data_IF_276137974708
#
_entry.id   IF_276137974708
#
_cell.length_a   1.000
_cell.length_b   1.000
_cell.length_c   1.000
_cell.angle_alpha   90.00
_cell.angle_beta   90.00
_cell.angle_gamma   90.00
#
_symmetry.space_group_name_H-M   'P 1'
#
loop_
_entity.id
_entity.type
_entity.pdbx_description
1 polymer ?
#
# COMPACT_ATOMS: atom_id res chain seq x y z
N UNK A 1 -11.19 -20.28 19.09
CA UNK A 1 -11.52 -19.31 19.05
C UNK A 1 -11.62 -18.09 17.73
N UNK A 2 -12.65 -18.36 16.85
CA UNK A 2 -12.78 -18.09 16.01
C UNK A 2 -13.25 -16.56 15.88
N UNK A 3 -12.72 -15.99 14.80
CA UNK A 3 -12.57 -14.26 14.44
C UNK A 3 -13.77 -14.57 13.13
N UNK A 4 -14.60 -13.74 13.67
CA UNK A 4 -15.86 -13.81 12.21
C UNK A 4 -15.29 -12.60 12.15
N UNK A 5 -14.87 -12.47 10.88
CA UNK A 5 -14.83 -10.83 10.00
C UNK A 5 -16.28 -10.31 9.75
N UNK A 6 -16.88 -9.96 9.68
CA UNK A 6 -18.25 -9.53 8.93
C UNK A 6 -18.54 -8.25 8.31
N UNK A 7 -19.19 -8.86 7.13
CA UNK A 7 -18.74 -8.19 5.32
C UNK A 7 -19.86 -7.14 6.10
N UNK A 8 -19.69 -6.11 5.36
CA UNK A 8 -20.63 -4.94 5.39
C UNK A 8 -21.14 -4.89 3.94
N UNK A 9 -22.14 -5.22 4.07
CA UNK A 9 -23.63 -5.17 2.87
C UNK A 9 -23.64 -3.85 2.62
N UNK A 10 -23.65 -2.65 1.40
CA UNK A 10 -24.70 -1.70 0.97
C UNK A 10 -25.44 -1.88 -0.01
N UNK A 11 -26.61 -1.84 0.72
CA UNK A 11 -27.76 -1.93 -0.05
C UNK A 11 -27.77 -0.58 -1.57
N UNK A 12 -28.23 -1.03 -2.77
CA UNK A 12 -28.51 -0.23 -3.58
C UNK A 12 -30.04 0.12 -3.39
N UNK A 13 -30.42 0.88 -4.08
CA UNK A 13 -31.81 1.31 -4.53
C UNK A 13 -31.32 2.01 -6.19
N UNK A 14 -32.51 1.61 -6.71
CA UNK A 14 -33.20 1.82 -7.96
C UNK A 14 -34.16 2.78 -7.94
N UNK A 15 -34.03 3.44 -9.03
CA UNK A 15 -35.19 4.51 -9.51
C UNK A 15 -35.27 4.55 -10.51
N UNK A 16 -36.41 5.00 -11.24
CA UNK A 16 -36.54 4.30 -12.03
C UNK A 16 -37.05 6.08 -13.18
N UNK A 17 -36.24 6.03 -14.30
CA UNK A 17 -36.90 6.70 -15.63
C UNK A 17 -38.02 7.42 -15.58
N UNK A 18 -38.30 8.09 -16.89
CA UNK A 18 -38.77 8.61 -17.59
C UNK A 18 -38.63 10.06 -18.75
N UNK A 19 -38.41 9.92 -19.92
CA UNK A 19 -39.10 10.50 -21.28
C UNK A 19 -38.60 11.52 -22.08
N UNK A 20 -38.44 11.75 -22.84
CA UNK A 20 -38.36 12.53 -24.14
C UNK A 20 -39.47 13.35 -24.58
N UNK A 21 -39.55 14.40 -25.13
CA UNK A 21 -38.91 14.93 -26.65
C UNK A 21 -38.63 15.80 -27.65
N UNK A 22 -38.13 15.74 -28.29
CA UNK A 22 -38.10 16.68 -29.39
C UNK A 22 -37.26 17.43 -29.86
N UNK A 23 -36.35 17.49 -30.95
CA UNK A 23 -35.60 18.07 -32.06
C UNK A 23 -35.32 20.04 -32.41
N UNK A 24 -34.35 20.24 -32.43
CA UNK A 24 -34.61 21.18 -33.46
C UNK A 24 -33.12 21.35 -33.77
N UNK A 25 -33.05 21.48 -35.21
CA UNK A 25 -31.47 21.27 -35.34
C UNK A 25 -31.14 22.83 -35.46
N UNK A 26 -29.64 22.94 -35.00
CA UNK A 26 -28.82 23.88 -35.42
C UNK A 26 -27.73 23.33 -36.05
N UNK A 27 -26.86 24.47 -36.84
CA UNK A 27 -25.45 24.44 -36.96
C UNK A 27 -24.13 23.76 -37.14
N UNK A 28 -23.60 23.44 -37.44
CA UNK A 28 -22.22 23.36 -36.34
C UNK A 28 -21.63 24.56 -36.96
N UNK A 29 -21.57 25.45 -35.42
CA UNK A 29 -20.56 26.28 -35.27
C UNK A 29 -18.83 25.36 -35.11
N UNK A 30 -18.42 25.47 -35.71
CA UNK A 30 -16.94 25.43 -35.37
C UNK A 30 -16.24 26.44 -34.45
N UNK A 31 -16.32 26.19 -33.50
CA UNK A 31 -15.48 26.50 -32.53
C UNK A 31 -14.26 26.18 -32.47
N UNK A 32 -13.48 26.96 -32.75
CA UNK A 32 -11.88 26.98 -32.36
C UNK A 32 -11.66 26.81 -31.33
N UNK A 33 -11.66 25.45 -30.43
CA UNK A 33 -11.25 25.28 -29.27
C UNK A 33 -9.69 25.70 -28.99
N UNK A 34 -9.22 26.65 -28.91
CA UNK A 34 -7.83 26.45 -28.34
C UNK A 34 -7.42 25.93 -27.18
N UNK A 35 -6.69 24.46 -27.77
CA UNK A 35 -6.10 23.78 -26.35
C UNK A 35 -5.29 24.85 -24.97
N UNK A 36 -5.61 25.08 -24.23
CA UNK A 36 -5.30 26.18 -23.00
C UNK A 36 -4.77 24.44 -21.93
N UNK A 37 -3.36 24.42 -22.09
CA UNK A 37 -2.30 23.92 -21.60
C UNK A 37 -2.28 24.78 -19.95
N UNK A 38 -1.95 23.93 -19.34
CA UNK A 38 -1.69 24.02 -17.71
C UNK A 38 0.42 23.56 -17.42
N UNK A 39 1.28 24.04 -17.17
CA UNK A 39 2.37 24.19 -16.51
C UNK A 39 2.51 23.66 -15.54
N UNK A 40 2.85 22.83 -15.23
CA UNK A 40 3.61 22.57 -13.59
C UNK A 40 4.50 22.07 -13.34
N UNK A 41 5.35 22.62 -12.19
CA UNK A 41 7.00 21.88 -12.17
C UNK A 41 7.30 22.04 -10.89
N UNK A 42 8.12 21.55 -10.73
CA UNK A 42 8.35 21.30 -8.80
C UNK A 42 9.88 20.46 -9.03
N UNK A 43 10.18 20.29 -7.98
CA UNK A 43 11.64 20.07 -7.83
C UNK A 43 11.76 18.28 -6.90
N UNK A 44 12.44 17.16 -7.11
CA UNK A 44 12.80 15.97 -6.31
C UNK A 44 13.75 16.14 -6.00
N UNK A 45 13.90 16.04 -4.52
CA UNK A 45 15.18 15.85 -3.55
C UNK A 45 15.01 14.95 -2.37
N UNK A 46 16.42 14.69 -2.19
CA UNK A 46 16.33 13.39 -0.97
C UNK A 46 16.31 14.37 0.32
N UNK A 47 16.24 13.57 1.94
CA UNK A 47 16.32 13.78 2.89
C UNK A 47 17.22 14.86 3.06
N UNK A 48 18.02 14.82 2.98
CA UNK A 48 19.79 15.34 2.75
C UNK A 48 19.97 16.81 1.85
N UNK A 49 18.31 16.95 1.66
CA UNK A 49 18.30 18.33 0.43
C UNK A 49 19.17 17.73 -0.93
N UNK A 50 20.07 17.22 -1.41
CA UNK A 50 20.77 16.40 -2.28
C UNK A 50 19.41 16.08 -4.05
N UNK A 51 20.28 16.61 -4.71
CA UNK A 51 19.07 16.00 -6.20
C UNK A 51 19.33 14.21 -5.76
N UNK A 52 18.43 13.79 -6.96
CA UNK A 52 18.24 12.13 -6.46
C UNK A 52 19.69 11.90 -7.74
N UNK A 53 19.98 10.28 -7.30
CA UNK A 53 21.11 9.88 -8.00
C UNK A 53 20.63 9.76 -9.70
N UNK A 54 19.57 9.75 -10.06
CA UNK A 54 18.88 9.50 -11.41
C UNK A 54 17.59 10.10 -11.48
N UNK A 55 17.35 9.88 -13.01
CA UNK A 55 16.24 10.95 -13.51
C UNK A 55 14.71 10.14 -12.38
N UNK A 56 13.90 10.74 -11.80
CA UNK A 56 12.69 10.13 -11.08
C UNK A 56 11.73 10.49 -12.20
N UNK A 57 10.87 9.04 -12.08
CA UNK A 57 9.80 9.11 -12.98
C UNK A 57 8.38 9.47 -11.93
N UNK A 58 8.05 11.15 -12.58
CA UNK A 58 6.86 11.63 -11.74
C UNK A 58 5.45 10.80 -12.14
N UNK A 59 4.49 10.62 -10.99
CA UNK A 59 2.91 10.02 -11.60
C UNK A 59 2.05 10.86 -10.89
N UNK A 60 0.96 10.79 -11.27
CA UNK A 60 -0.02 11.69 -11.02
C UNK A 60 -0.71 10.59 -10.41
N UNK A 61 -1.55 10.73 -9.21
CA UNK A 61 -2.43 9.29 -9.14
C UNK A 61 -3.61 10.22 -8.28
N UNK A 62 -4.74 10.35 -9.30
CA UNK A 62 -5.79 10.65 -9.02
C UNK A 62 -7.07 9.72 -8.88
N UNK A 63 -7.90 9.60 -7.65
CA UNK A 63 -8.70 8.45 -7.35
C UNK A 63 -8.17 7.06 -7.36
N UNK A 64 -6.77 6.95 -7.10
CA UNK A 64 -6.26 5.84 -7.06
C UNK A 64 -5.70 4.77 -8.42
N UNK A 65 -5.75 5.96 -9.35
CA UNK A 65 -5.27 5.87 -10.79
C UNK A 65 -3.94 6.56 -10.45
N UNK A 66 -2.53 5.92 -11.37
CA UNK A 66 -1.59 6.40 -11.30
C UNK A 66 -1.44 6.39 -12.81
N UNK A 67 -0.90 7.86 -13.27
CA UNK A 67 -0.44 7.82 -14.89
C UNK A 67 1.00 8.98 -14.59
N UNK A 68 1.66 8.33 -15.63
CA UNK A 68 2.86 8.85 -15.71
C UNK A 68 2.88 10.06 -16.69
N UNK A 69 3.47 11.23 -16.11
CA UNK A 69 3.35 12.67 -16.28
C UNK A 69 4.95 12.93 -16.93
N UNK A 70 5.64 12.83 -16.58
CA UNK A 70 7.20 12.88 -16.72
C UNK A 70 8.49 12.22 -15.92
N UNK A 71 9.76 12.88 -16.13
CA UNK A 71 10.80 12.62 -15.62
C UNK A 71 11.61 13.50 -15.43
N UNK A 72 12.14 13.70 -14.00
CA UNK A 72 12.80 14.71 -13.69
C UNK A 72 14.25 15.10 -14.88
N UNK A 73 15.38 16.16 -14.85
CA UNK A 73 16.56 16.29 -15.17
C UNK A 73 17.21 15.41 -13.58
N UNK A 74 18.50 15.86 -14.43
CA UNK A 74 19.86 15.47 -13.24
C UNK A 74 19.59 16.23 -12.70
N UNK A 75 19.24 17.21 -12.17
CA UNK A 75 19.17 17.91 -11.26
C UNK A 75 18.20 18.04 -10.17
N UNK A 76 17.11 17.01 -10.69
CA UNK A 76 15.90 16.40 -9.57
C UNK A 76 14.81 17.86 -10.03
N UNK A 77 14.78 18.41 -11.05
CA UNK A 77 13.79 19.26 -11.77
C UNK A 77 12.71 18.69 -12.85
N UNK A 78 11.33 19.00 -12.36
CA UNK A 78 10.41 18.25 -13.91
C UNK A 78 9.38 19.43 -13.73
N UNK A 79 8.82 19.03 -15.33
CA UNK A 79 7.66 20.12 -15.31
C UNK A 79 7.19 19.13 -16.59
N UNK A 80 5.54 19.19 -15.80
CA UNK A 80 4.50 18.87 -16.73
C UNK A 80 3.65 19.73 -17.72
N UNK A 81 3.01 19.41 -18.58
CA UNK A 81 1.49 20.21 -19.21
C UNK A 81 0.67 19.13 -18.82
N UNK A 82 -0.72 19.47 -18.76
CA UNK A 82 -1.92 19.09 -17.79
C UNK A 82 -3.03 20.02 -19.37
N UNK A 83 -3.66 18.99 -20.14
CA UNK A 83 -4.73 19.73 -21.10
C UNK A 83 -5.72 19.55 -20.84
N UNK A 84 -6.54 20.35 -21.43
CA UNK A 84 -8.04 20.70 -21.04
C UNK A 84 -9.19 20.06 -21.80
N UNK A 85 -8.44 19.52 -22.96
CA UNK A 85 -9.67 18.88 -24.59
C UNK A 85 -9.29 17.08 -24.97
N UNK A 86 -8.07 16.58 -24.28
CA UNK A 86 -8.06 15.25 -24.46
C UNK A 86 -8.31 14.06 -23.08
N UNK A 87 -9.98 13.62 -23.96
CA UNK A 87 -10.05 12.48 -23.37
C UNK A 87 -9.17 11.19 -22.59
N UNK A 88 -9.12 11.34 -21.33
CA UNK A 88 -8.24 10.31 -20.11
C UNK A 88 -8.61 8.80 -20.87
N UNK A 89 -8.25 8.17 -22.04
CA UNK A 89 -8.34 6.64 -22.38
C UNK A 89 -7.29 6.63 -23.22
N UNK A 90 -6.50 5.72 -23.12
CA UNK A 90 -5.27 5.18 -23.63
C UNK A 90 -4.46 5.47 -24.95
N UNK A 91 -3.23 6.24 -24.53
CA UNK A 91 -1.86 5.40 -25.88
C UNK A 91 -0.79 5.40 -24.45
N UNK A 92 -0.51 4.11 -24.43
CA UNK A 92 1.08 3.41 -24.08
C UNK A 92 1.61 3.87 -25.68
N UNK A 93 2.29 4.69 -26.53
CA UNK A 93 3.41 4.18 -27.20
C UNK A 93 4.60 4.46 -27.18
N UNK A 94 5.94 4.27 -26.59
CA UNK A 94 6.81 4.60 -26.49
C UNK A 94 7.87 4.35 -27.84
N UNK A 95 7.77 5.14 -28.37
CA UNK A 95 8.60 5.49 -29.26
C UNK A 95 8.69 6.93 -30.13
N UNK A 96 9.35 8.04 -29.98
CA UNK A 96 10.41 8.82 -30.66
C UNK A 96 11.14 9.94 -29.61
N UNK A 97 12.06 9.62 -30.34
CA UNK A 97 13.32 10.95 -29.75
C UNK A 97 13.33 11.68 -30.98
N UNK A 98 12.46 12.72 -30.35
CA UNK A 98 13.22 13.94 -31.40
C UNK A 98 13.09 15.82 -29.90
N UNK A 99 14.31 15.73 -29.57
CA UNK A 99 14.53 16.71 -28.85
C UNK A 99 13.83 18.68 -30.04
N UNK A 100 13.22 18.91 -29.08
CA UNK A 100 12.55 20.26 -29.62
C UNK A 100 13.53 21.30 -29.87
N UNK A 101 13.74 21.94 -30.76
CA UNK A 101 14.37 23.13 -30.85
C UNK A 101 13.43 24.22 -30.17
N UNK A 102 14.77 25.28 -29.71
CA UNK A 102 13.94 26.35 -29.13
C UNK A 102 13.34 27.67 -30.00
N UNK A 103 11.86 27.75 -29.98
CA UNK A 103 11.56 28.36 -30.38
C UNK A 103 10.77 29.43 -29.03
N UNK A 104 10.87 30.44 -29.91
CA UNK A 104 10.69 32.05 -28.62
C UNK A 104 9.31 31.46 -28.15
N UNK A 105 9.37 32.33 -26.45
CA UNK A 105 8.01 32.00 -26.11
C UNK A 105 7.64 33.34 -26.70
N UNK A 106 6.11 33.57 -27.03
CA UNK A 106 5.32 34.42 -27.29
C UNK A 106 4.59 34.46 -25.48
N UNK A 107 4.29 35.60 -24.68
CA UNK A 107 4.23 35.78 -23.46
C UNK A 107 2.18 35.59 -23.48
N UNK A 108 1.87 34.90 -23.35
CA UNK A 108 0.69 34.49 -22.82
C UNK A 108 -0.38 35.36 -22.10
N UNK A 109 -0.99 35.93 -22.94
CA UNK A 109 -2.40 37.07 -22.67
C UNK A 109 -3.76 36.48 -21.70
N UNK A 110 -2.99 37.09 -20.16
CA UNK A 110 -4.43 36.54 -19.30
C UNK A 110 -5.90 36.60 -19.58
N UNK A 111 -6.37 34.92 -19.76
CA UNK A 111 -7.94 34.85 -20.02
C UNK A 111 -8.34 33.29 -18.69
N UNK A 112 -8.60 33.99 -17.39
CA UNK A 112 -8.78 33.39 -16.56
C UNK A 112 -10.31 32.55 -16.03
N UNK A 113 -10.64 32.76 -17.19
CA UNK A 113 -12.35 31.89 -16.87
C UNK A 113 -12.62 30.50 -16.92
N UNK A 114 -11.42 29.97 -18.36
CA UNK A 114 -11.93 28.31 -18.55
C UNK A 114 -11.24 27.63 -17.68
N UNK A 115 -10.18 28.14 -16.79
CA UNK A 115 -9.09 26.86 -16.40
C UNK A 115 -9.59 25.86 -14.92
N UNK A 116 -10.89 26.28 -14.81
CA UNK A 116 -11.90 26.41 -13.51
C UNK A 116 -12.33 24.99 -13.55
N UNK A 117 -12.85 24.06 -14.98
CA UNK A 117 -12.72 22.69 -14.74
C UNK A 117 -11.79 21.53 -14.40
N UNK A 118 -10.78 22.42 -15.50
CA UNK A 118 -9.58 21.43 -15.40
C UNK A 118 -8.57 21.48 -14.16
N UNK A 119 -8.67 22.59 -13.61
CA UNK A 119 -8.15 22.53 -11.86
C UNK A 119 -9.32 22.03 -10.80
N UNK A 120 -10.70 21.47 -11.20
CA UNK A 120 -11.47 21.13 -10.59
C UNK A 120 -11.17 19.61 -10.47
N UNK A 121 -10.89 18.89 -11.72
CA UNK A 121 -10.79 17.52 -12.28
C UNK A 121 -9.10 17.28 -11.18
N UNK A 122 -8.03 18.44 -10.80
CA UNK A 122 -7.14 17.95 -10.41
C UNK A 122 -6.97 18.40 -9.10
N UNK A 123 -8.32 18.73 -8.40
CA UNK A 123 -8.07 18.68 -6.90
C UNK A 123 -7.64 17.63 -6.04
N UNK A 124 -8.58 16.66 -6.50
CA UNK A 124 -8.00 14.85 -5.82
C UNK A 124 -6.97 14.61 -6.00
N UNK A 125 -6.41 14.80 -6.74
CA UNK A 125 -4.84 14.47 -7.59
C UNK A 125 -3.75 14.58 -6.61
N UNK A 126 -2.70 13.53 -6.72
CA UNK A 126 -1.86 13.91 -5.87
C UNK A 126 -0.85 13.11 -6.67
N UNK A 127 0.95 14.39 -6.74
CA UNK A 127 1.70 13.45 -7.04
C UNK A 127 2.93 12.67 -6.47
N UNK A 128 3.15 11.64 -7.18
CA UNK A 128 4.20 10.77 -6.74
C UNK A 128 5.47 10.42 -7.47
N UNK A 129 6.74 10.71 -6.53
CA UNK A 129 7.79 10.32 -7.28
C UNK A 129 8.29 9.19 -7.16
N UNK A 130 8.75 8.48 -8.25
CA UNK A 130 8.63 6.67 -8.54
C UNK A 130 10.73 6.46 -8.51
N UNK A 131 11.37 6.44 -7.63
CA UNK A 131 12.74 6.09 -7.85
C UNK A 131 13.07 4.44 -6.81
N UNK A 132 13.65 3.70 -7.24
CA UNK A 132 14.02 2.34 -7.10
C UNK A 132 15.09 2.28 -5.93
N UNK A 133 13.91 2.12 -4.65
CA UNK A 133 15.17 2.31 -3.14
C UNK A 133 14.68 3.71 -2.23
N UNK A 134 13.78 4.10 -2.98
CA UNK A 134 12.98 5.51 -2.49
C UNK A 134 11.65 5.71 -2.05
N UNK A 135 11.16 6.03 -1.12
CA UNK A 135 9.73 6.37 -0.97
C UNK A 135 9.28 7.74 -0.87
N UNK A 136 8.53 7.98 -1.72
CA UNK A 136 8.48 9.51 -1.86
C UNK A 136 6.99 9.92 -0.67
N UNK A 137 7.12 11.30 -0.34
CA UNK A 137 5.70 11.97 -0.46
C UNK A 137 4.97 12.36 -1.20
N UNK A 138 4.12 12.42 -0.90
CA UNK A 138 2.66 12.54 -1.87
C UNK A 138 2.27 14.28 -1.70
N UNK A 139 2.52 14.88 -2.74
CA UNK A 139 2.17 16.30 -2.75
C UNK A 139 1.16 16.38 -3.57
N UNK A 140 -0.11 17.55 -3.23
CA UNK A 140 -0.99 17.55 -3.42
C UNK A 140 -0.71 18.72 -4.79
N UNK A 141 -1.64 18.53 -5.91
CA UNK A 141 -2.30 18.96 -7.08
C UNK A 141 -2.73 20.60 -6.69
N UNK A 142 -3.51 20.53 -5.59
CA UNK A 142 -4.18 21.73 -5.17
C UNK A 142 -4.12 22.70 -5.40
N UNK A 143 -4.27 23.73 -6.74
CA UNK A 143 -3.97 25.07 -7.25
C UNK A 143 -4.50 25.88 -6.22
N UNK A 144 -4.32 26.63 -5.20
CA UNK A 144 -4.61 26.95 -3.84
C UNK A 144 -5.31 28.47 -4.30
N UNK A 145 -4.84 29.18 -5.15
CA UNK A 145 -5.66 30.85 -5.69
C UNK A 145 -4.81 30.90 -7.26
N UNK A 146 -5.96 32.06 -7.96
CA UNK A 146 -5.61 32.14 -9.20
C UNK A 146 -4.06 32.49 -9.62
N UNK A 147 -3.52 33.16 -8.66
CA UNK A 147 -1.78 33.73 -8.47
C UNK A 147 -0.89 32.62 -8.65
N UNK A 148 -1.71 31.73 -8.76
CA UNK A 148 -0.73 30.34 -8.36
C UNK A 148 0.33 29.73 -10.13
N UNK A 149 1.75 30.10 -10.42
CA UNK A 149 2.30 29.98 -10.87
C UNK A 149 2.78 28.42 -12.05
N UNK A 150 2.19 27.45 -11.02
CA UNK A 150 2.12 26.36 -11.55
C UNK A 150 3.08 25.46 -10.62
N UNK A 151 3.77 26.19 -9.80
CA UNK A 151 4.95 25.48 -8.65
C UNK A 151 4.03 24.93 -7.60
N UNK A 152 4.92 23.64 -7.66
CA UNK A 152 3.95 22.10 -6.94
C UNK A 152 4.82 21.97 -5.47
N UNK A 153 6.03 22.93 -5.54
CA UNK A 153 6.70 22.70 -4.02
C UNK A 153 8.43 21.35 -4.27
N UNK A 154 8.51 20.83 -3.35
CA UNK A 154 9.45 20.03 -3.76
C UNK A 154 8.42 18.28 -3.08
N UNK A 155 9.24 17.51 -4.27
CA UNK A 155 8.71 15.95 -3.54
C UNK A 155 10.32 15.60 -2.92
N UNK A 156 9.84 15.46 -1.80
CA UNK A 156 11.39 14.01 -0.74
C UNK A 156 11.20 13.05 -1.03
N UNK A 157 12.07 12.33 -1.58
CA UNK A 157 12.55 10.98 -1.42
C UNK A 157 13.11 10.33 -0.43
N UNK A 158 12.93 9.90 0.45
CA UNK A 158 12.89 8.90 1.36
C UNK A 158 13.68 7.97 1.43
N UNK A 159 14.88 7.78 1.44
CA UNK A 159 15.79 6.05 1.02
C UNK A 159 14.88 4.99 1.99
N UNK A 160 14.47 4.36 1.15
CA UNK A 160 14.10 3.34 1.67
C UNK A 160 14.53 2.45 2.74
N UNK A 161 14.49 1.88 3.98
CA UNK A 161 15.06 1.12 4.67
C UNK A 161 14.91 -0.05 4.07
N UNK A 162 16.36 -0.70 4.11
CA UNK A 162 16.30 -2.16 3.84
C UNK A 162 14.65 -2.62 3.44
N UNK A 163 14.49 -2.96 3.85
CA UNK A 163 12.90 -3.03 4.56
C UNK A 163 11.88 -2.56 3.35
N UNK A 164 12.08 -1.70 3.10
CA UNK A 164 10.94 -1.11 1.81
C UNK A 164 11.71 -1.87 0.25
N UNK A 165 12.46 -1.77 -0.01
CA UNK A 165 12.56 -2.73 -1.37
C UNK A 165 12.59 -4.14 -1.06
N UNK A 166 11.92 -4.51 -0.17
CA UNK A 166 11.77 -6.22 -0.08
C UNK A 166 10.30 -6.36 0.14
N UNK A 167 9.51 -5.75 -0.02
CA UNK A 167 8.19 -5.62 -0.79
C UNK A 167 7.84 -5.62 -2.15
N UNK A 168 8.93 -5.03 -2.78
CA UNK A 168 8.70 -5.50 -3.98
C UNK A 168 10.00 -6.95 -4.46
N UNK A 169 9.58 -7.45 -5.05
CA UNK A 169 10.22 -8.61 -5.54
C UNK A 169 11.37 -8.61 -6.54
N UNK A 170 12.49 -8.69 -6.84
CA UNK A 170 13.38 -8.22 -7.78
C UNK A 170 13.02 -9.22 -8.86
N UNK A 171 12.57 -10.30 -8.93
CA UNK A 171 11.71 -10.82 -9.78
C UNK A 171 11.44 -10.19 -11.19
N UNK A 172 10.41 -9.63 -10.78
CA UNK A 172 9.23 -8.44 -11.43
C UNK A 172 9.86 -7.80 -12.34
N UNK A 173 11.45 -6.96 -12.16
CA UNK A 173 12.44 -6.58 -13.21
C UNK A 173 12.58 -7.63 -14.68
N UNK A 174 13.01 -8.71 -14.23
CA UNK A 174 13.73 -9.63 -15.12
C UNK A 174 12.34 -10.43 -16.21
N UNK A 175 10.71 -10.09 -15.51
CA UNK A 175 9.96 -10.89 -16.18
C UNK A 175 9.99 -10.18 -17.76
N UNK A 176 9.99 -11.78 -18.52
CA UNK A 176 9.45 -11.19 -20.25
C UNK A 176 8.31 -10.53 -20.13
N UNK A 177 8.38 -9.27 -21.29
CA UNK A 177 7.04 -8.68 -21.87
C UNK A 177 5.83 -9.76 -21.77
N UNK A 178 5.36 -10.85 -22.38
CA UNK A 178 4.78 -11.69 -22.21
C UNK A 178 4.07 -11.51 -20.60
N UNK A 179 5.23 -11.74 -19.62
CA UNK A 179 4.49 -12.57 -18.58
C UNK A 179 3.87 -11.12 -17.92
N UNK A 180 4.97 -10.04 -18.18
CA UNK A 180 4.26 -8.84 -17.49
C UNK A 180 2.51 -8.02 -18.01
N UNK A 181 2.42 -8.52 -19.27
CA UNK A 181 1.07 -8.34 -19.84
C UNK A 181 0.32 -9.29 -19.37
N UNK A 182 0.31 -10.39 -19.19
CA UNK A 182 -0.27 -11.28 -18.64
C UNK A 182 -0.46 -10.50 -16.95
N UNK A 183 0.43 -10.50 -16.51
CA UNK A 183 0.38 -9.99 -15.00
C UNK A 183 -0.36 -8.48 -15.17
N UNK A 184 -0.53 -7.79 -15.78
CA UNK A 184 -0.88 -6.75 -15.92
C UNK A 184 -2.66 -6.30 -15.99
N UNK A 185 -2.65 -7.41 -16.87
CA UNK A 185 -4.59 -8.22 -17.48
C UNK A 185 -5.09 -8.70 -16.16
N UNK A 186 -4.02 -9.75 -15.51
CA UNK A 186 -4.60 -9.96 -13.84
C UNK A 186 -5.15 -8.64 -12.74
N UNK A 187 -4.37 -7.77 -13.17
CA UNK A 187 -3.94 -6.85 -11.72
C UNK A 187 -5.76 -6.41 -12.52
N UNK A 188 -6.03 -5.82 -13.70
CA UNK A 188 -7.22 -5.02 -13.91
C UNK A 188 -8.12 -6.19 -14.24
N UNK A 189 -8.28 -7.49 -14.11
CA UNK A 189 -9.61 -8.59 -13.87
C UNK A 189 -9.46 -8.21 -12.06
N UNK A 190 -8.53 -8.09 -11.77
CA UNK A 190 -9.28 -7.66 -9.62
C UNK A 190 -9.56 -6.82 -9.76
N UNK A 191 -9.17 -5.27 -10.27
CA UNK A 191 -9.55 -4.47 -9.82
C UNK A 191 -11.53 -4.67 -10.42
N UNK A 192 -11.55 -4.98 -11.48
CA UNK A 192 -12.88 -5.31 -11.77
C UNK A 192 -13.82 -6.55 -11.13
N UNK A 193 -13.23 -7.05 -9.92
CA UNK A 193 -13.59 -8.25 -9.50
C UNK A 193 -13.84 -9.36 -9.89
N UNK A 194 -13.29 -9.15 -11.03
CA UNK A 194 -13.08 -10.62 -12.00
C UNK A 194 -12.32 -11.59 -11.41
N UNK A 195 -12.64 -12.60 -10.47
CA UNK A 195 -11.74 -13.60 -9.50
C UNK A 195 -11.20 -14.15 -10.71
N UNK A 196 -12.12 -15.11 -11.02
CA UNK A 196 -11.63 -16.26 -12.40
C UNK A 196 -10.93 -15.60 -13.18
N UNK A 197 -11.24 -14.14 -14.34
CA UNK A 197 -10.04 -13.68 -15.16
C UNK A 197 -8.75 -13.57 -14.50
N UNK A 198 -8.79 -13.01 -13.33
CA UNK A 198 -7.43 -12.74 -12.69
C UNK A 198 -6.75 -13.94 -12.54
N UNK A 199 -7.14 -14.68 -11.93
CA UNK A 199 -6.32 -16.05 -11.44
C UNK A 199 -5.70 -16.88 -12.47
N UNK A 200 -7.07 -16.56 -14.13
CA UNK A 200 -6.13 -17.36 -15.00
C UNK A 200 -5.52 -16.82 -15.59
N UNK A 201 -5.07 -15.20 -15.81
CA UNK A 201 -4.26 -14.46 -16.32
C UNK A 201 -2.88 -14.71 -15.59
N UNK A 202 -2.88 -14.07 -13.92
CA UNK A 202 -1.92 -15.09 -13.40
C UNK A 202 -0.88 -16.47 -13.43
N UNK A 203 -1.81 -17.07 -14.12
CA UNK A 203 -1.63 -18.56 -14.60
C UNK A 203 -0.79 -18.42 -15.68
N UNK A 204 -1.33 -17.63 -16.64
CA UNK A 204 -0.93 -17.57 -17.56
C UNK A 204 0.59 -16.58 -17.95
N UNK A 205 0.95 -15.73 -16.82
CA UNK A 205 2.01 -14.99 -16.03
C UNK A 205 3.06 -15.92 -15.92
N UNK A 206 2.56 -16.76 -14.63
CA UNK A 206 3.95 -17.70 -14.34
C UNK A 206 4.24 -18.94 -14.97
N UNK A 207 3.09 -19.47 -15.95
CA UNK A 207 3.49 -20.01 -16.97
C UNK A 207 4.93 -19.68 -18.24
N UNK A 208 4.43 -18.43 -18.33
CA UNK A 208 5.61 -17.52 -19.55
C UNK A 208 6.62 -17.43 -18.49
N UNK A 209 6.63 -17.27 -17.09
CA UNK A 209 8.18 -17.06 -16.45
C UNK A 209 7.62 -17.54 -15.14
N UNK A 210 8.44 -18.72 -14.85
CA UNK A 210 7.91 -19.22 -13.63
C UNK A 210 8.72 -18.97 -12.36
N UNK A 211 9.33 -18.12 -12.58
CA UNK A 211 9.77 -17.00 -11.32
C UNK A 211 9.36 -16.02 -11.43
N UNK A 212 8.19 -15.86 -11.78
CA UNK A 212 7.38 -14.44 -11.21
C UNK A 212 7.08 -14.43 -9.99
N UNK A 213 7.96 -14.28 -9.06
CA UNK A 213 7.55 -14.41 -7.49
C UNK A 213 6.27 -13.55 -7.31
N UNK A 214 5.80 -12.18 -7.53
CA UNK A 214 4.71 -11.32 -7.11
C UNK A 214 2.99 -12.12 -8.42
N UNK A 215 3.60 -12.97 -9.04
CA UNK A 215 2.46 -13.16 -9.87
C UNK A 215 2.06 -14.86 -9.01
N UNK A 216 2.92 -15.06 -8.54
CA UNK A 216 2.85 -16.50 -7.64
C UNK A 216 1.82 -15.84 -6.36
N UNK A 217 2.69 -14.74 -5.80
CA UNK A 217 1.60 -14.21 -4.48
C UNK A 217 0.36 -13.87 -4.90
N UNK A 218 -0.11 -12.96 -5.98
CA UNK A 218 -1.77 -12.76 -6.33
C UNK A 218 -2.19 -14.20 -6.42
N UNK A 219 -1.58 -15.59 -7.10
CA UNK A 219 -2.09 -16.44 -7.18
C UNK A 219 -2.76 -16.95 -5.69
N UNK A 220 -2.28 -16.93 -4.74
CA UNK A 220 -2.24 -17.51 -3.77
C UNK A 220 -2.90 -16.29 -2.62
N UNK A 221 -3.00 -15.34 -3.02
CA UNK A 221 -4.63 -14.23 -2.45
C UNK A 221 -5.41 -14.86 -3.45
N UNK A 222 -5.97 -14.98 -4.37
CA UNK A 222 -6.70 -16.01 -4.93
C UNK A 222 -7.43 -16.93 -4.58
N UNK A 223 -6.84 -18.07 -4.02
CA UNK A 223 -6.93 -19.61 -3.37
C UNK A 223 -7.45 -19.17 -2.40
N UNK A 224 -6.95 -18.23 -1.43
CA UNK A 224 -6.93 -17.83 -0.13
C UNK A 224 -8.61 -17.22 -0.19
N UNK A 225 -8.89 -16.52 -1.14
CA UNK A 225 -10.49 -15.83 -1.26
C UNK A 225 -11.00 -16.94 -1.85
N UNK A 226 -10.69 -17.61 -2.54
CA UNK A 226 -11.77 -19.39 -2.45
C UNK A 226 -11.54 -20.22 -1.32
N UNK A 227 -11.19 -20.12 -0.68
CA UNK A 227 -11.37 -21.00 1.07
C UNK A 227 -9.85 -22.41 0.25
N UNK A 228 -9.20 -22.01 -0.60
CA UNK A 228 -7.96 -22.96 -0.97
C UNK A 228 -6.82 -22.43 -0.31
N UNK A 229 -6.81 -23.14 0.98
CA UNK A 229 -5.73 -22.55 1.78
C UNK A 229 -4.50 -23.39 1.94
N UNK A 230 -4.46 -24.71 1.03
CA UNK A 230 -3.92 -25.72 0.53
C UNK A 230 -3.11 -24.56 -0.72
N UNK A 231 -3.71 -24.57 -1.46
CA UNK A 231 -3.17 -24.18 -2.77
C UNK A 231 -2.67 -23.10 -2.85
N UNK A 232 -3.12 -22.05 -1.38
CA UNK A 232 -2.53 -20.75 -1.25
C UNK A 232 -1.33 -20.70 -0.62
N UNK A 233 -1.09 -21.56 0.19
CA UNK A 233 0.36 -21.52 0.77
C UNK A 233 1.20 -21.86 -0.17
N UNK A 234 0.71 -23.63 -0.75
CA UNK A 234 1.86 -23.55 -2.10
C UNK A 234 2.26 -22.31 -3.24
N UNK A 235 1.36 -22.03 -3.49
CA UNK A 235 1.40 -20.38 -4.24
C UNK A 235 2.44 -19.68 -3.96
N UNK A 236 2.10 -19.56 -2.51
CA UNK A 236 3.53 -18.75 -1.58
C UNK A 236 4.51 -18.70 -1.24
N UNK A 237 4.88 -20.62 -1.00
CA UNK A 237 5.71 -21.17 -1.10
C UNK A 237 6.57 -21.06 -2.74
N UNK A 238 6.04 -20.56 -3.61
CA UNK A 238 6.32 -20.45 -4.84
C UNK A 238 6.93 -19.45 -5.03
N UNK A 239 6.12 -18.53 -4.85
CA UNK A 239 6.72 -16.74 -4.75
C UNK A 239 7.87 -17.03 -3.74
N UNK A 240 8.01 -17.49 -2.58
CA UNK A 240 9.60 -17.22 -1.73
C UNK A 240 10.79 -18.28 -2.57
N UNK A 241 10.33 -19.05 -3.12
CA UNK A 241 11.18 -20.39 -4.14
C UNK A 241 11.87 -19.42 -5.20
N UNK A 242 10.57 -18.49 -6.18
CA UNK A 242 11.77 -17.58 -6.92
C UNK A 242 12.26 -16.58 -6.30
N UNK A 243 11.33 -15.88 -4.91
CA UNK A 243 12.72 -14.77 -4.55
C UNK A 243 12.57 -14.65 -3.12
N UNK A 244 13.36 -15.09 -2.28
CA UNK A 244 13.44 -15.68 -0.99
C UNK A 244 13.16 -14.14 -0.27
N UNK A 245 13.34 -12.99 -0.50
CA UNK A 245 13.22 -11.62 0.19
C UNK A 245 12.38 -11.08 0.19
N UNK A 246 11.49 -11.84 -0.43
CA UNK A 246 10.10 -11.05 -1.16
C UNK A 246 9.22 -11.03 0.51
N UNK A 247 8.81 -10.41 0.75
CA UNK A 247 8.50 -10.18 2.09
C UNK A 247 7.35 -10.69 2.05
N UNK A 248 6.18 -10.12 1.40
CA UNK A 248 4.43 -10.67 1.36
C UNK A 248 4.07 -11.93 1.47
N UNK A 249 5.07 -12.87 0.86
CA UNK A 249 4.39 -14.30 1.28
C UNK A 249 4.59 -14.72 2.51
N UNK A 250 5.87 -14.05 3.53
CA UNK A 250 6.18 -14.45 4.73
C UNK A 250 4.52 -13.84 5.71
N UNK A 251 4.30 -13.01 5.53
CA UNK A 251 2.76 -12.39 6.21
C UNK A 251 2.17 -13.18 6.04
N UNK A 252 1.52 -13.54 4.65
CA UNK A 252 0.35 -14.60 4.58
C UNK A 252 0.82 -15.65 5.01
N UNK A 253 1.70 -16.64 4.94
CA UNK A 253 1.97 -17.80 5.65
C UNK A 253 1.95 -17.91 6.94
N UNK A 254 2.22 -17.19 7.42
CA UNK A 254 2.39 -16.49 8.79
C UNK A 254 1.12 -16.52 9.64
N UNK A 255 0.29 -15.65 8.61
CA UNK A 255 -1.32 -15.95 9.52
C UNK A 255 -1.82 -17.36 8.98
N UNK A 256 -1.66 -17.66 7.93
CA UNK A 256 -1.98 -18.75 7.69
C UNK A 256 -1.45 -20.12 8.80
N UNK A 257 -0.54 -20.71 8.99
CA UNK A 257 -0.34 -21.20 10.38
C UNK A 257 -0.45 -20.69 12.06
N UNK A 258 -0.77 -19.33 11.60
CA UNK A 258 -1.37 -19.33 12.97
C UNK A 258 -2.75 -19.96 13.48
N UNK A 259 -3.74 -19.33 12.13
CA UNK A 259 -5.17 -19.79 12.18
C UNK A 259 -5.47 -21.13 12.29
N UNK A 260 -4.39 -22.00 11.57
CA UNK A 260 -3.89 -23.51 11.21
C UNK A 260 -3.63 -23.80 12.78
N UNK A 261 -2.96 -22.82 13.51
CA UNK A 261 -1.96 -23.31 15.17
C UNK A 261 -1.12 -24.07 14.39
N UNK A 262 -0.24 -24.18 13.77
CA UNK A 262 0.69 -24.55 12.87
C UNK A 262 1.89 -23.84 13.72
N UNK A 263 1.73 -23.79 15.09
CA UNK A 263 2.82 -23.09 15.84
C UNK A 263 4.32 -22.89 15.15
N UNK A 264 5.21 -24.22 14.77
CA UNK A 264 6.28 -23.84 14.16
C UNK A 264 6.31 -23.57 13.02
N UNK A 265 5.71 -23.89 12.21
CA UNK A 265 5.84 -22.59 11.07
C UNK A 265 5.67 -21.12 10.85
N UNK A 266 4.34 -20.66 11.79
CA UNK A 266 4.31 -19.65 12.14
C UNK A 266 5.55 -18.46 12.98
N UNK A 267 5.89 -19.35 13.54
CA UNK A 267 7.45 -18.90 14.34
C UNK A 267 8.61 -19.01 13.16
N UNK A 268 8.72 -19.79 12.31
CA UNK A 268 9.55 -20.03 11.27
C UNK A 268 9.33 -18.73 10.37
N UNK A 269 7.90 -18.77 9.90
CA UNK A 269 8.10 -17.41 8.89
C UNK A 269 8.13 -16.07 9.63
N UNK A 270 7.55 -15.69 10.61
CA UNK A 270 7.80 -14.55 11.27
C UNK A 270 8.97 -14.19 11.78
N UNK A 271 9.92 -15.27 12.35
CA UNK A 271 11.16 -15.30 12.76
C UNK A 271 11.93 -14.13 11.48
N UNK A 272 11.83 -15.35 10.19
CA UNK A 272 12.48 -14.70 8.88
C UNK A 272 11.53 -13.28 8.57
N UNK A 273 10.78 -13.48 8.75
CA UNK A 273 9.75 -11.80 8.02
C UNK A 273 10.82 -10.59 9.06
N UNK A 274 10.51 -10.77 10.48
CA UNK A 274 12.03 -10.04 11.25
C UNK A 274 13.33 -9.85 11.01
N UNK A 275 13.63 -10.90 10.53
CA UNK A 275 15.37 -10.68 10.09
C UNK A 275 15.01 -10.19 8.58
N UNK A 276 14.08 -10.15 7.66
CA UNK A 276 14.24 -9.05 6.49
C UNK A 276 13.95 -8.06 6.90
N UNK A 277 12.78 -7.79 7.71
CA UNK A 277 12.32 -6.75 7.97
C UNK A 277 12.03 -5.96 9.39
N UNK A 278 13.48 -5.69 10.12
CA UNK A 278 13.25 -5.71 12.16
C UNK A 278 12.57 -4.29 11.99
N UNK A 279 12.22 -3.87 11.04
CA UNK A 279 11.62 -2.04 11.77
C UNK A 279 10.35 -1.66 10.96
N UNK A 280 9.87 -2.23 10.39
CA UNK A 280 8.94 -1.56 9.92
C UNK A 280 7.10 -2.32 10.14
N UNK A 281 7.50 -3.83 10.82
CA UNK A 281 6.37 -4.98 10.48
C UNK A 281 6.12 -5.09 12.02
N UNK A 282 5.64 -4.28 13.24
CA UNK A 282 5.31 -5.04 14.50
C UNK A 282 4.07 -6.00 14.22
N UNK A 283 3.68 -6.32 13.69
CA UNK A 283 2.44 -7.17 13.00
C UNK A 283 3.73 -8.85 13.31
N UNK A 284 4.72 -8.93 12.71
CA UNK A 284 5.99 -10.35 12.77
C UNK A 284 6.21 -10.45 13.89
N UNK A 285 6.18 -9.38 14.91
CA UNK A 285 6.82 -9.52 16.14
C UNK A 285 5.65 -9.99 17.23
N UNK A 286 4.35 -9.66 16.86
CA UNK A 286 3.31 -10.26 17.01
C UNK A 286 3.16 -11.77 17.14
N UNK A 287 2.79 -11.88 15.96
CA UNK A 287 2.78 -13.64 15.51
C UNK A 287 4.00 -14.21 16.03
N UNK A 288 5.39 -13.97 16.08
CA UNK A 288 6.49 -14.40 16.55
C UNK A 288 6.34 -14.86 17.96
N UNK A 289 5.44 -13.74 18.63
CA UNK A 289 5.73 -13.91 20.26
C UNK A 289 4.55 -14.73 21.11
N UNK A 290 3.18 -14.80 19.74
CA UNK A 290 2.38 -15.73 20.39
C UNK A 290 2.74 -17.26 20.31
N UNK A 291 2.93 -17.37 19.15
CA UNK A 291 3.87 -18.96 18.41
C UNK A 291 4.74 -18.76 19.21
N UNK A 292 5.94 -18.19 19.91
CA UNK A 292 6.76 -19.12 20.50
C UNK A 292 6.06 -19.12 22.05
N UNK A 293 5.19 -18.39 22.52
CA UNK A 293 4.65 -18.53 23.64
C UNK A 293 3.51 -20.10 24.06
N UNK A 294 3.48 -20.33 22.76
CA UNK A 294 2.63 -21.47 22.70
C UNK A 294 3.28 -22.85 22.57
N UNK A 295 4.52 -22.09 21.66
CA UNK A 295 5.72 -23.51 21.75
C UNK A 295 6.46 -23.57 23.20
N UNK A 296 5.76 -23.26 24.26
CA UNK A 296 6.35 -22.81 25.39
C UNK A 296 8.40 -21.96 25.30
N UNK A 297 8.37 -21.21 24.60
CA UNK A 297 9.56 -20.54 24.22
C UNK A 297 9.39 -19.15 25.03
N UNK A 298 9.28 -19.59 26.60
CA UNK A 298 8.92 -18.17 27.32
C UNK A 298 9.92 -17.01 27.03
N UNK A 299 11.02 -17.28 27.03
CA UNK A 299 12.08 -15.88 26.50
C UNK A 299 12.06 -15.36 25.51
N UNK A 300 11.71 -16.36 24.21
CA UNK A 300 11.75 -15.23 23.10
C UNK A 300 10.30 -14.81 23.06
N UNK A 301 9.21 -15.29 23.05
CA UNK A 301 8.06 -14.89 23.47
C UNK A 301 8.21 -13.51 23.71
N UNK A 302 8.18 -13.31 24.96
CA UNK A 302 8.93 -11.89 25.59
C UNK A 302 9.87 -11.18 24.94
N UNK A 303 11.19 -11.57 24.21
CA UNK A 303 11.57 -10.70 23.30
C UNK A 303 11.34 -10.06 22.55
N UNK A 304 10.06 -11.01 21.67
CA UNK A 304 9.48 -10.74 20.44
C UNK A 304 8.56 -9.57 20.88
N UNK A 305 7.60 -9.77 22.23
CA UNK A 305 6.40 -8.96 21.86
C UNK A 305 7.48 -7.81 22.86
N UNK A 306 8.23 -7.51 23.84
CA UNK A 306 8.90 -5.93 23.91
C UNK A 306 9.89 -5.50 22.75
N UNK A 307 10.51 -6.29 21.80
CA UNK A 307 10.72 -5.81 20.51
C UNK A 307 9.62 -5.30 19.65
N UNK A 308 8.62 -5.65 19.46
CA UNK A 308 7.38 -5.56 18.63
C UNK A 308 6.89 -4.10 19.29
N UNK A 309 6.76 -3.68 20.52
CA UNK A 309 6.35 -2.82 21.12
C UNK A 309 7.71 -1.71 20.66
N UNK A 310 8.07 -1.69 21.01
CA UNK A 310 9.56 -0.77 20.25
C UNK A 310 9.53 -0.21 18.88
N UNK A 311 8.86 -1.00 18.42
CA UNK A 311 8.88 -0.36 16.64
C UNK A 311 7.78 -0.03 16.29
N UNK A 312 7.01 -0.18 17.47
CA UNK A 312 5.19 -0.04 17.14
C UNK A 312 4.87 1.52 18.02
N UNK A 313 5.40 2.68 17.17
CA UNK A 313 5.20 3.53 18.06
C UNK A 313 4.01 4.00 18.01
N UNK A 314 3.28 4.43 16.92
CA UNK A 314 2.14 4.38 16.89
C UNK A 314 1.14 3.63 17.26
N UNK A 315 0.95 2.55 18.30
CA UNK A 315 0.51 1.65 18.72
C UNK A 315 -0.68 1.12 17.67
N UNK A 316 -0.25 0.97 16.54
CA UNK A 316 -1.19 0.00 15.36
C UNK A 316 -1.30 -1.37 16.26
N UNK A 317 -0.62 -1.94 16.69
CA UNK A 317 -0.68 -3.35 17.38
C UNK A 317 -0.92 -3.03 19.13
N UNK A 318 -2.16 -2.96 19.37
CA UNK A 318 -2.42 -3.00 20.77
C UNK A 318 -2.26 -4.33 21.31
N UNK A 319 -2.63 -5.57 20.47
CA UNK A 319 -2.73 -6.85 21.24
C UNK A 319 -0.79 -7.16 21.13
N UNK A 320 -0.06 -6.44 20.78
CA UNK A 320 1.21 -6.64 21.44
C UNK A 320 1.28 -6.70 23.22
N UNK A 321 1.00 -5.59 24.07
CA UNK A 321 0.60 -5.19 24.97
C UNK A 321 -0.37 -6.43 25.81
N UNK A 322 -1.05 -7.24 25.54
CA UNK A 322 -2.08 -8.23 25.50
C UNK A 322 -1.37 -8.97 25.70
N UNK A 323 -0.28 -9.92 24.76
CA UNK A 323 0.67 -10.99 24.55
C UNK A 323 1.49 -10.56 25.65
N UNK A 324 2.14 -9.86 25.39
CA UNK A 324 3.83 -9.21 26.65
C UNK A 324 2.68 -9.72 28.32
N UNK A 325 1.70 -9.24 28.42
CA UNK A 325 1.16 -8.82 29.87
C UNK A 325 0.98 -10.66 30.06
N UNK A 326 0.30 -11.12 29.37
CA UNK A 326 0.02 -12.72 29.19
C UNK A 326 1.25 -13.76 29.12
N UNK A 327 1.97 -13.44 28.76
CA UNK A 327 3.41 -13.95 28.97
C UNK A 327 3.86 -14.09 30.78
N UNK A 328 3.98 -12.11 30.93
CA UNK A 328 4.48 -11.94 32.28
C UNK A 328 3.70 -12.02 33.46
N UNK A 329 2.70 -12.65 33.20
CA UNK A 329 1.50 -13.50 34.47
C UNK A 329 2.05 -15.19 34.10
N UNK A 330 2.02 -15.60 32.99
CA UNK A 330 2.92 -16.92 33.25
C UNK A 330 4.29 -16.85 34.18
N UNK A 331 5.15 -15.87 34.27
CA UNK A 331 6.11 -15.89 34.54
C UNK A 331 6.05 -15.29 36.02
N UNK A 332 4.64 -15.13 36.97
CA UNK A 332 4.41 -14.28 37.83
C UNK A 332 4.82 -13.16 38.22
N UNK A 333 5.09 -12.65 37.07
CA UNK A 333 5.51 -10.93 36.96
C UNK A 333 4.38 -10.08 37.08
N UNK A 334 3.18 -10.17 37.91
CA UNK A 334 1.77 -9.82 38.00
C UNK A 334 1.63 -8.51 37.56
N UNK A 335 2.72 -7.50 38.70
CA UNK A 335 2.96 -6.03 38.62
C UNK A 335 2.96 -5.22 36.84
N UNK A 336 3.88 -5.94 36.51
CA UNK A 336 4.25 -5.32 35.72
C UNK A 336 3.12 -6.08 34.63
N UNK A 337 2.81 -7.36 34.51
CA UNK A 337 1.53 -7.45 33.41
C UNK A 337 0.52 -6.37 33.56
N UNK A 338 -0.07 -6.08 35.07
CA UNK A 338 -1.10 -5.22 34.73
C UNK A 338 -0.68 -3.80 34.03
N UNK A 339 0.55 -3.63 34.08
CA UNK A 339 0.57 -2.13 33.63
C UNK A 339 0.34 -2.48 31.95
N UNK A 340 0.67 -3.27 31.24
CA UNK A 340 0.29 -3.74 29.71
C UNK A 340 -1.01 -3.89 29.74
N UNK A 341 -1.66 -4.73 30.85
CA UNK A 341 -2.95 -4.78 30.57
C UNK A 341 -4.00 -3.54 30.42
N UNK A 342 -3.70 -2.34 31.59
CA UNK A 342 -4.22 -1.26 31.42
C UNK A 342 -4.20 -0.70 29.84
N UNK A 343 -2.52 -0.91 29.40
CA UNK A 343 -1.94 0.01 28.53
C UNK A 343 -2.93 -0.88 26.85
N UNK A 344 -2.89 -2.17 26.94
CA UNK A 344 -4.31 -2.68 25.92
C UNK A 344 -5.61 -1.96 26.11
N UNK A 345 -6.09 -1.37 26.97
CA UNK A 345 -6.94 -1.48 27.39
C UNK A 345 -7.73 0.16 27.32
N UNK A 346 -6.26 1.09 27.40
CA UNK A 346 -6.39 2.44 26.71
C UNK A 346 -6.63 2.47 25.32
N UNK A 347 -5.63 1.49 24.46
CA UNK A 347 -5.87 1.39 23.28
C UNK A 347 -6.89 1.00 22.55
N UNK A 348 -7.60 -0.01 23.16
CA UNK A 348 -8.40 -1.00 22.54
C UNK A 348 -9.79 -0.96 23.54
N UNK A 349 -10.15 -0.04 24.12
CA UNK A 349 -11.36 0.23 25.02
C UNK A 349 -12.81 -0.98 24.72
N UNK A 350 -13.39 -0.84 23.51
CA UNK A 350 -14.15 -1.83 22.98
C UNK A 350 -13.62 -3.13 22.16
N UNK A 351 -12.92 -3.59 22.22
CA UNK A 351 -12.26 -4.91 22.29
C UNK A 351 -13.02 -5.78 22.50
N UNK A 352 -13.24 -7.20 21.71
CA UNK A 352 -14.37 -8.43 22.30
C UNK A 352 -13.93 -8.82 23.63
N UNK A 353 -12.78 -8.72 23.71
CA UNK A 353 -12.21 -9.55 24.88
C UNK A 353 -11.72 -7.99 26.15
N UNK A 354 -12.12 -7.08 25.77
CA UNK A 354 -11.99 -5.75 26.99
C UNK A 354 -12.34 -5.86 28.00
N UNK A 355 -13.59 -6.84 28.34
CA UNK A 355 -14.17 -6.93 29.51
C UNK A 355 -13.52 -8.02 30.53
N UNK A 356 -13.17 -9.15 29.69
CA UNK A 356 -12.07 -10.35 30.40
C UNK A 356 -10.90 -9.38 30.83
N UNK A 357 -10.32 -9.32 29.75
CA UNK A 357 -8.87 -8.10 30.81
C UNK A 357 -9.31 -7.17 31.73
N UNK A 358 -10.43 -6.29 31.95
CA UNK A 358 -10.75 -5.96 33.23
C UNK A 358 -11.06 -6.51 34.19
N UNK A 359 -11.53 -7.47 34.02
CA UNK A 359 -12.22 -8.72 35.33
C UNK A 359 -10.48 -9.18 36.01
N UNK A 360 -9.55 -9.02 34.90
CA UNK A 360 -8.33 -9.99 35.09
C UNK A 360 -7.22 -8.70 35.97
N UNK A 361 -7.50 -7.81 35.50
CA UNK A 361 -6.83 -7.03 35.89
C UNK A 361 -7.61 -6.56 37.62
N UNK A 362 -8.57 -6.46 37.59
CA UNK A 362 -8.92 -5.87 39.32
C UNK A 362 -8.97 -7.41 39.64
N UNK A 363 -8.45 -8.51 39.20
CA UNK A 363 -8.19 -9.72 40.37
C UNK A 363 -6.69 -9.42 40.64
N UNK A 364 -5.97 -9.07 40.27
CA UNK A 364 -4.21 -9.14 39.75
C UNK A 364 -4.48 -8.01 40.64
N UNK A 365 -4.94 -6.65 41.01
CA UNK A 365 -5.10 -5.79 41.79
C UNK A 365 -5.26 -6.02 43.32
N UNK A 366 -6.42 -7.32 43.41
CA UNK A 366 -6.99 -7.67 44.87
C UNK A 366 -5.96 -8.77 45.28
N UNK A 367 -5.15 -9.22 44.35
CA UNK A 367 -4.38 -9.99 44.79
C UNK A 367 -3.14 -9.28 45.54
N UNK A 368 -2.59 -8.02 44.21
CA UNK A 368 -1.38 -7.79 45.45
C UNK A 368 -1.90 -7.02 46.44
N UNK A 369 -2.97 -6.29 46.81
CA UNK A 369 -3.52 -5.43 48.14
C UNK A 369 -3.52 -6.38 49.40
N UNK A 370 -3.70 -8.19 48.81
CA UNK A 370 -3.87 -9.20 50.13
C UNK A 370 -2.29 -9.62 50.22
N UNK A 371 -1.16 -9.06 50.09
CA UNK A 371 0.51 -9.35 50.06
C UNK A 371 0.36 -8.50 51.32
N UNK A 372 0.48 -8.88 52.79
CA UNK A 372 1.50 -8.07 53.60
C UNK A 372 2.80 -7.58 53.40
#
# INVERSE_FOLDING_TARGET
MAIRIGALSVLMLAGIAEAQPSQLASFPQQSTQSDRMFLFSGDVRLDDASPPPEPVAIYRVCNGQSRFETSTDSKGHFNFQVDSGKNDATQSDASQNSAPSAGLMKPIASGSQDLMPVLAKLRDCELQAVLAGYRSELISIAVKSRSDDGRLGVITLHPLSRASVLTVSATTLDAPANARKAYDRGIDALAKQKWQAASDEFTKAVKAYPKFAIAWYQLGLLRQKGNDSAGASDAWKQALASDSKYIRPYESLTALADHAQDWVSSEAYSRTWIQLDPEDFPGAYLYNAVANARLNHTEAAENAARAGLQIDKDHRIPRLNLVLALILMGKNQNAEAVKYLREYLALAPNANDAAAVRQQVSRLDAAAAARP
#
